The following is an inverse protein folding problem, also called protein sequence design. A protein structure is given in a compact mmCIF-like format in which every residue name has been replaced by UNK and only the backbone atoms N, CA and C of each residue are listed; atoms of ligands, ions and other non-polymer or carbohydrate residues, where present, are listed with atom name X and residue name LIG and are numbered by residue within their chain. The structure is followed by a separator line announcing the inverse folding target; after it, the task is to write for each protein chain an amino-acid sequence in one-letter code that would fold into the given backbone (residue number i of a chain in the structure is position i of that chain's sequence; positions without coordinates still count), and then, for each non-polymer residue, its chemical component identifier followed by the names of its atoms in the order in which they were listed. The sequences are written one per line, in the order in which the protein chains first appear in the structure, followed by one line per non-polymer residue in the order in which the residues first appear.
data_IF_985744575778
#
_entry.id   IF_985744575778
#
_cell.length_a   1.000
_cell.length_b   1.000
_cell.length_c   1.000
_cell.angle_alpha   90.00
_cell.angle_beta   90.00
_cell.angle_gamma   90.00
#
_symmetry.space_group_name_H-M   'P 1'
#
loop_
_entity.id
_entity.type
_entity.pdbx_description
1 polymer ?
#
# COMPACT_ATOMS: atom_id res chain seq x y z
N UNK A 1 -47.31 -46.48 21.61
CA UNK A 1 -47.89 -46.00 23.13
C UNK A 1 -46.59 -45.93 23.57
N UNK A 2 -45.86 -45.35 23.43
CA UNK A 2 -45.31 -44.38 23.94
C UNK A 2 -44.39 -44.56 25.26
N UNK A 3 -43.89 -43.75 25.53
CA UNK A 3 -42.99 -42.88 26.82
C UNK A 3 -42.18 -44.18 27.70
N UNK A 4 -41.17 -44.22 27.73
CA UNK A 4 -39.73 -42.78 28.39
C UNK A 4 -39.18 -43.44 29.33
N UNK A 5 -37.74 -42.92 29.74
CA UNK A 5 -37.30 -42.93 31.13
C UNK A 5 -36.35 -44.05 31.87
N UNK A 6 -35.18 -43.60 31.57
CA UNK A 6 -34.23 -43.37 31.85
C UNK A 6 -33.17 -43.26 31.52
N UNK A 7 -32.88 -41.75 31.10
CA UNK A 7 -32.22 -41.01 32.38
C UNK A 7 -30.87 -40.95 32.74
N UNK A 8 -29.35 -40.46 31.82
CA UNK A 8 -28.31 -40.07 32.29
C UNK A 8 -27.81 -40.93 33.73
N UNK A 9 -26.53 -41.26 32.84
CA UNK A 9 -25.21 -40.45 33.52
C UNK A 9 -24.04 -41.27 33.03
N UNK A 10 -22.99 -41.23 32.21
CA UNK A 10 -21.92 -41.08 32.43
C UNK A 10 -21.54 -40.71 31.16
N UNK A 11 -21.08 -39.10 31.23
CA UNK A 11 -20.70 -37.72 31.06
C UNK A 11 -18.97 -38.36 30.89
N UNK A 12 -17.93 -37.62 30.01
CA UNK A 12 -16.98 -37.17 29.73
C UNK A 12 -15.35 -38.72 29.90
N UNK A 13 -14.86 -37.96 29.30
CA UNK A 13 -12.98 -38.93 29.35
C UNK A 13 -12.69 -39.99 28.73
N UNK A 14 -12.42 -39.46 27.81
CA UNK A 14 -11.20 -40.35 27.27
C UNK A 14 -11.21 -38.88 25.70
N UNK A 15 -9.92 -38.41 26.17
CA UNK A 15 -9.11 -37.78 25.27
C UNK A 15 -8.98 -38.27 24.05
N UNK A 16 -9.09 -37.16 22.85
CA UNK A 16 -8.51 -37.06 21.82
C UNK A 16 -7.27 -36.63 21.94
N UNK A 17 -6.43 -37.14 21.97
CA UNK A 17 -4.92 -36.99 21.48
C UNK A 17 -5.02 -36.14 20.01
N UNK A 18 -5.18 -35.12 20.34
CA UNK A 18 -5.10 -33.82 19.19
C UNK A 18 -3.23 -33.38 19.00
N UNK A 19 -3.16 -34.09 17.85
CA UNK A 19 -1.53 -34.49 18.01
C UNK A 19 -0.96 -33.11 16.81
N UNK A 20 -0.46 -31.93 17.74
CA UNK A 20 -0.03 -30.92 17.49
C UNK A 20 1.31 -31.15 16.12
N UNK A 21 1.07 -30.28 15.06
CA UNK A 21 2.06 -30.35 13.97
C UNK A 21 2.85 -28.91 14.08
N UNK A 22 3.96 -28.95 15.24
CA UNK A 22 4.64 -27.79 15.09
C UNK A 22 6.05 -27.92 14.11
N UNK A 23 6.85 -27.22 14.36
CA UNK A 23 8.23 -27.09 13.30
C UNK A 23 9.12 -28.00 13.51
N UNK A 24 8.84 -28.80 12.34
CA UNK A 24 9.94 -30.32 12.55
C UNK A 24 11.16 -29.93 12.56
N UNK A 25 11.63 -29.10 11.59
CA UNK A 25 12.91 -28.38 11.23
C UNK A 25 13.16 -29.27 9.81
N UNK A 26 12.81 -30.13 9.18
CA UNK A 26 12.57 -31.15 8.20
C UNK A 26 11.84 -30.63 7.36
N UNK A 27 11.69 -29.61 7.10
CA UNK A 27 10.60 -28.74 6.22
C UNK A 27 11.46 -28.04 4.76
N UNK A 28 11.72 -28.19 3.94
CA UNK A 28 12.42 -27.76 2.60
C UNK A 28 11.55 -26.50 1.80
N UNK A 29 10.37 -26.58 2.17
CA UNK A 29 9.30 -25.58 1.43
C UNK A 29 8.42 -25.21 2.57
N UNK A 30 8.48 -23.92 2.07
CA UNK A 30 7.01 -22.32 2.47
C UNK A 30 6.37 -22.02 1.42
N UNK A 31 4.92 -21.98 1.82
CA UNK A 31 3.96 -21.21 1.50
C UNK A 31 3.35 -20.24 2.42
N UNK A 32 3.03 -19.14 1.84
CA UNK A 32 2.65 -17.73 2.27
C UNK A 32 1.13 -18.23 2.95
N UNK A 33 0.39 -18.06 3.80
CA UNK A 33 -1.00 -18.34 4.36
C UNK A 33 -1.12 -17.09 4.11
N UNK A 34 -1.02 -15.89 5.31
CA UNK A 34 -0.59 -14.04 5.07
C UNK A 34 0.28 -13.68 4.44
N UNK A 35 0.19 -12.35 5.12
CA UNK A 35 1.50 -11.12 4.31
C UNK A 35 2.41 -11.04 5.20
N UNK A 36 3.88 -11.42 4.95
CA UNK A 36 4.79 -11.49 5.86
C UNK A 36 5.62 -10.36 5.36
N UNK A 37 6.66 -10.13 6.58
CA UNK A 37 7.48 -8.58 6.74
C UNK A 37 8.73 -10.26 5.54
N UNK A 38 9.22 -9.29 4.73
CA UNK A 38 10.50 -10.36 4.30
C UNK A 38 11.67 -9.37 4.91
N UNK A 39 12.60 -9.92 5.55
CA UNK A 39 13.42 -9.32 6.04
C UNK A 39 15.24 -9.73 5.86
N UNK A 40 16.05 -8.71 5.63
CA UNK A 40 17.74 -8.79 5.26
C UNK A 40 17.98 -9.41 6.73
N UNK A 41 17.96 -9.83 7.67
CA UNK A 41 18.11 -10.67 8.23
C UNK A 41 17.26 -11.14 9.52
N UNK A 42 17.74 -12.30 10.55
CA UNK A 42 17.26 -13.15 11.18
C UNK A 42 16.79 -12.29 12.77
N UNK A 43 16.67 -10.86 12.96
CA UNK A 43 15.99 -10.11 14.00
C UNK A 43 15.11 -9.87 13.85
N UNK A 44 13.92 -10.30 14.58
CA UNK A 44 12.49 -9.68 14.21
C UNK A 44 12.04 -8.55 15.83
N UNK A 45 13.16 -7.94 16.19
CA UNK A 45 12.76 -6.86 17.05
C UNK A 45 12.25 -5.50 16.67
N UNK A 46 11.31 -5.36 17.53
CA UNK A 46 10.31 -4.06 17.49
C UNK A 46 11.41 -2.86 17.00
N UNK A 47 11.57 -2.14 16.23
CA UNK A 47 12.74 -1.00 15.69
C UNK A 47 13.78 -1.13 14.63
N UNK A 48 14.11 -2.84 14.41
CA UNK A 48 15.08 -3.34 13.50
C UNK A 48 14.47 -2.51 11.73
N UNK A 49 15.64 -1.80 11.34
CA UNK A 49 15.58 -1.58 10.42
C UNK A 49 15.88 -2.78 9.17
N UNK A 50 15.78 -3.68 8.91
CA UNK A 50 16.00 -4.80 8.18
C UNK A 50 14.96 -5.84 7.27
N UNK A 51 13.78 -4.80 7.14
CA UNK A 51 12.61 -5.19 6.38
C UNK A 51 12.77 -4.74 5.61
N UNK A 52 12.79 -5.46 4.07
CA UNK A 52 13.51 -5.61 2.79
C UNK A 52 12.03 -4.93 1.71
N UNK A 53 10.71 -6.39 2.34
CA UNK A 53 9.25 -5.75 1.55
C UNK A 53 8.61 -6.83 2.63
N UNK A 54 7.50 -6.34 1.60
CA UNK A 54 6.20 -7.88 2.17
C UNK A 54 5.75 -8.23 1.18
N UNK A 55 6.24 -9.57 1.60
CA UNK A 55 5.62 -11.03 0.68
C UNK A 55 4.10 -11.32 0.99
N UNK A 56 3.31 -11.58 -0.17
CA UNK A 56 2.10 -11.60 -0.29
C UNK A 56 1.72 -13.12 -0.04
N UNK A 57 0.39 -13.11 0.15
CA UNK A 57 -0.32 -14.46 0.31
C UNK A 57 0.08 -15.49 -1.10
N UNK A 58 0.21 -16.50 -0.59
CA UNK A 58 0.78 -17.63 -2.19
C UNK A 58 2.59 -17.16 -2.70
N UNK A 59 2.91 -16.47 -1.99
CA UNK A 59 4.39 -16.46 -2.03
C UNK A 59 4.96 -17.88 -1.80
N UNK A 60 5.85 -18.73 -2.69
CA UNK A 60 6.38 -19.21 -2.12
C UNK A 60 8.08 -19.60 -1.84
N UNK A 61 8.77 -19.87 -1.49
CA UNK A 61 10.27 -20.17 -0.79
C UNK A 61 10.59 -21.48 -0.58
N UNK A 62 11.88 -21.84 -1.10
CA UNK A 62 12.91 -22.70 -0.52
C UNK A 62 13.47 -22.57 0.89
N UNK A 63 13.51 -23.30 2.04
CA UNK A 63 13.71 -23.12 2.92
C UNK A 63 14.95 -23.06 3.08
N UNK A 64 15.96 -21.94 3.15
CA UNK A 64 17.33 -22.15 3.26
C UNK A 64 18.38 -22.07 4.79
N UNK A 65 17.61 -21.61 5.53
CA UNK A 65 18.23 -21.35 7.10
C UNK A 65 16.75 -21.06 8.15
N UNK A 66 17.43 -21.62 9.35
CA UNK A 66 15.95 -21.82 10.52
C UNK A 66 16.92 -21.31 11.53
N UNK A 67 16.17 -20.37 12.41
CA UNK A 67 16.95 -20.03 13.89
C UNK A 67 15.83 -19.37 14.47
N UNK A 68 16.04 -19.95 15.77
CA UNK A 68 15.31 -20.13 17.29
C UNK A 68 15.76 -18.66 17.41
N UNK A 69 14.65 -18.48 17.55
CA UNK A 69 14.39 -16.79 18.80
C UNK A 69 14.38 -17.19 19.79
N UNK A 70 14.95 -16.19 20.90
CA UNK A 70 14.64 -16.29 22.25
C UNK A 70 13.11 -15.77 22.82
N UNK A 71 12.61 -15.90 22.45
CA UNK A 71 11.00 -15.82 22.08
C UNK A 71 10.40 -17.18 21.76
N UNK A 72 11.18 -18.67 21.77
CA UNK A 72 10.51 -19.64 21.23
C UNK A 72 10.42 -19.37 20.35
N UNK A 73 10.34 -18.39 19.45
CA UNK A 73 9.71 -18.39 17.86
C UNK A 73 10.70 -18.35 16.67
N UNK A 74 10.62 -18.42 15.66
CA UNK A 74 11.50 -18.95 14.50
C UNK A 74 11.49 -18.11 13.77
N UNK A 75 12.87 -17.53 13.09
CA UNK A 75 13.18 -16.93 11.78
C UNK A 75 13.17 -18.06 11.07
N UNK A 76 12.69 -17.67 9.75
CA UNK A 76 13.13 -18.80 8.53
C UNK A 76 14.00 -17.89 7.50
N UNK A 77 14.39 -18.16 6.71
CA UNK A 77 15.65 -17.80 5.40
C UNK A 77 14.86 -18.25 4.33
N UNK A 78 14.26 -18.04 3.75
CA UNK A 78 13.76 -18.24 2.39
C UNK A 78 14.16 -17.85 0.60
N UNK A 79 14.54 -18.97 -0.32
CA UNK A 79 14.60 -18.08 -1.43
C UNK A 79 13.64 -18.42 -2.11
N UNK A 80 12.86 -17.13 -2.30
CA UNK A 80 11.29 -16.91 -3.04
C UNK A 80 11.89 -17.63 -4.26
N UNK A 81 10.21 -18.31 -4.12
CA UNK A 81 10.53 -19.38 -5.81
C UNK A 81 9.18 -18.59 -6.94
N UNK A 82 8.65 -18.23 -6.45
CA UNK A 82 7.54 -16.90 -7.44
C UNK A 82 7.14 -15.53 -6.81
N UNK A 83 6.77 -14.92 -7.95
CA UNK A 83 6.49 -13.63 -7.54
C UNK A 83 7.69 -12.15 -8.36
N UNK A 84 7.36 -11.27 -7.61
CA UNK A 84 8.68 -10.07 -7.97
C UNK A 84 9.61 -10.48 -6.96
N UNK A 85 9.74 -11.07 -5.94
CA UNK A 85 10.56 -11.17 -5.01
C UNK A 85 11.62 -12.95 -5.58
N UNK A 86 10.73 -12.93 -6.53
CA UNK A 86 11.33 -14.95 -7.04
C UNK A 86 13.28 -14.49 -7.32
N UNK A 87 14.00 -15.42 -6.89
CA UNK A 87 14.81 -15.40 -6.67
C UNK A 87 16.25 -14.70 -5.37
N UNK A 88 14.75 -13.80 -4.40
CA UNK A 88 15.65 -13.05 -3.28
C UNK A 88 15.53 -14.20 -2.31
N UNK A 89 16.68 -14.12 -1.25
CA UNK A 89 16.49 -14.44 -0.41
C UNK A 89 15.82 -13.40 1.35
N UNK A 90 15.49 -14.04 1.92
CA UNK A 90 14.69 -13.03 3.21
C UNK A 90 14.57 -13.67 4.09
N UNK A 91 14.81 -13.10 5.26
CA UNK A 91 14.12 -13.50 6.69
C UNK A 91 12.23 -13.30 6.87
N UNK A 92 11.20 -14.88 7.36
CA UNK A 92 10.01 -14.66 7.11
C UNK A 92 10.22 -14.71 9.09
N UNK A 93 8.93 -14.75 9.64
CA UNK A 93 8.69 -15.26 10.86
C UNK A 93 7.86 -16.05 10.78
N UNK A 94 7.87 -17.17 12.03
CA UNK A 94 7.05 -18.09 12.26
C UNK A 94 7.27 -18.43 14.13
N UNK A 95 5.54 -18.50 13.93
CA UNK A 95 5.61 -18.98 15.66
C UNK A 95 4.18 -20.37 15.45
N UNK A 96 4.88 -21.24 16.21
CA UNK A 96 4.36 -22.39 16.20
C UNK A 96 2.74 -22.47 16.75
N UNK A 97 1.85 -22.44 15.98
CA UNK A 97 0.42 -22.71 16.28
C UNK A 97 -0.18 -21.41 15.96
N UNK A 98 0.35 -20.41 15.85
CA UNK A 98 0.14 -18.89 14.63
C UNK A 98 0.79 -18.40 13.79
N UNK A 99 0.85 -19.31 12.93
CA UNK A 99 1.76 -18.86 11.86
C UNK A 99 0.83 -18.69 10.35
N UNK A 100 1.36 -17.41 10.03
CA UNK A 100 0.82 -17.58 8.42
C UNK A 100 1.92 -17.91 7.48
N UNK A 101 2.40 -19.17 7.64
CA UNK A 101 3.24 -19.89 7.22
C UNK A 101 2.66 -21.43 6.71
N UNK A 102 2.48 -22.34 6.24
CA UNK A 102 2.23 -23.34 5.75
C UNK A 102 4.11 -23.89 5.00
N UNK A 103 4.41 -25.36 5.86
CA UNK A 103 5.60 -25.56 5.96
C UNK A 103 5.43 -27.14 5.19
N UNK A 104 6.19 -27.68 4.08
CA UNK A 104 6.37 -28.57 3.84
C UNK A 104 7.67 -29.42 3.40
N UNK A 105 7.50 -30.92 3.61
CA UNK A 105 8.82 -31.53 3.46
C UNK A 105 9.58 -31.43 2.00
N UNK A 106 8.62 -31.55 1.35
CA UNK A 106 8.95 -31.66 -0.46
C UNK A 106 7.83 -30.97 -1.18
N UNK A 107 8.26 -30.00 -2.52
CA UNK A 107 7.08 -29.53 -3.53
C UNK A 107 6.03 -29.88 -4.07
N UNK A 108 4.76 -29.55 -3.00
CA UNK A 108 3.41 -30.24 -3.25
C UNK A 108 2.59 -30.44 -4.92
N UNK A 109 2.71 -31.62 -5.26
CA UNK A 109 2.06 -31.78 -6.47
C UNK A 109 1.02 -30.26 -7.19
N UNK A 110 0.23 -29.96 -5.76
CA UNK A 110 -0.64 -28.39 -6.34
C UNK A 110 -0.75 -28.34 -5.18
N UNK A 111 0.13 -26.97 -4.94
CA UNK A 111 -0.54 -25.71 -4.20
C UNK A 111 -1.61 -25.45 -3.88
N UNK A 112 -3.00 -25.43 -4.79
CA UNK A 112 -4.43 -25.31 -3.77
C UNK A 112 -4.80 -26.03 -3.49
N UNK A 113 -4.51 -27.41 -3.10
CA UNK A 113 -4.83 -28.31 -2.15
C UNK A 113 -4.11 -28.84 -0.64
N UNK A 114 -3.83 -27.66 0.00
CA UNK A 114 -3.08 -27.91 1.17
C UNK A 114 -4.04 -27.20 1.93
N UNK A 115 -5.21 -28.65 1.99
CA UNK A 115 -5.87 -28.67 3.02
C UNK A 115 -4.76 -27.98 4.56
N UNK A 116 -5.98 -27.51 5.29
CA UNK A 116 -6.04 -27.35 6.71
C UNK A 116 -5.93 -28.56 7.42
N UNK A 117 -4.59 -28.70 8.00
CA UNK A 117 -4.70 -30.13 8.96
C UNK A 117 -4.47 -29.70 10.33
N UNK A 118 -5.07 -29.56 11.12
CA UNK A 118 -4.84 -29.87 12.23
C UNK A 118 -4.82 -31.14 12.43
N UNK A 119 -3.92 -31.62 13.75
CA UNK A 119 -3.72 -33.12 13.69
C UNK A 119 -2.94 -33.98 12.88
N UNK A 120 -1.48 -34.85 13.82
CA UNK A 120 -0.11 -35.42 13.59
C UNK A 120 -1.04 -37.38 13.61
N UNK A 121 -0.29 -38.02 12.42
CA UNK A 121 0.23 -38.72 13.15
C UNK A 121 1.15 -39.25 11.85
N UNK A 122 2.30 -40.72 12.86
CA UNK A 122 3.22 -40.95 11.89
C UNK A 122 4.13 -40.37 11.26
N UNK A 123 5.84 -40.75 11.84
CA UNK A 123 6.72 -41.37 10.54
C UNK A 123 8.23 -40.77 11.52
N UNK A 124 8.29 -42.38 12.65
CA UNK A 124 9.80 -42.49 12.71
C UNK A 124 10.94 -42.66 11.74
N UNK A 125 12.00 -42.33 11.99
CA UNK A 125 13.10 -42.64 11.23
C UNK A 125 13.36 -41.91 10.26
N UNK A 126 14.78 -41.32 9.28
CA UNK A 126 15.98 -42.23 9.27
C UNK A 126 16.45 -40.26 8.77
N UNK A 127 18.23 -41.01 9.26
CA UNK A 127 19.23 -40.31 9.02
C UNK A 127 19.86 -39.84 7.53
N UNK A 128 20.28 -39.14 7.53
CA UNK A 128 21.73 -38.70 6.90
C UNK A 128 22.03 -37.45 5.71
N UNK A 129 23.10 -36.77 6.24
CA UNK A 129 23.96 -36.09 5.02
C UNK A 129 23.67 -35.21 4.36
N UNK A 130 24.41 -33.74 4.60
CA UNK A 130 25.12 -32.87 3.70
C UNK A 130 25.56 -33.24 2.23
N UNK A 131 25.61 -32.73 0.88
CA UNK A 131 26.66 -31.73 0.37
C UNK A 131 26.70 -30.95 -0.98
N UNK A 132 27.07 -30.03 -1.29
CA UNK A 132 28.04 -29.40 -2.20
C UNK A 132 28.18 -28.02 -2.29
N UNK A 133 29.23 -27.47 -2.52
CA UNK A 133 30.10 -26.21 -2.37
C UNK A 133 29.80 -24.93 -3.53
N UNK A 134 29.86 -23.57 -3.29
CA UNK A 134 30.07 -23.00 -3.82
C UNK A 134 30.66 -22.50 -5.22
N UNK A 135 30.49 -21.64 -6.02
CA UNK A 135 30.79 -21.89 -7.41
C UNK A 135 31.08 -19.75 -7.27
N UNK A 136 32.11 -19.43 -7.72
CA UNK A 136 32.36 -17.66 -8.11
C UNK A 136 32.01 -17.28 -9.09
N UNK A 137 31.88 -15.81 -9.92
CA UNK A 137 31.98 -15.29 -11.02
C UNK A 137 31.41 -15.24 -11.98
N UNK A 138 31.01 -13.76 -12.04
CA UNK A 138 31.17 -13.01 -13.41
C UNK A 138 29.77 -13.07 -14.70
N UNK A 139 28.57 -11.92 -14.59
CA UNK A 139 28.40 -12.05 -15.59
C UNK A 139 27.42 -10.74 -15.53
N UNK A 140 26.75 -10.26 -14.43
CA UNK A 140 25.99 -9.15 -14.41
C UNK A 140 26.45 -7.76 -15.07
N UNK A 141 27.02 -7.25 -15.38
CA UNK A 141 27.91 -5.81 -15.39
C UNK A 141 27.11 -5.63 -17.07
N UNK A 142 27.33 -7.06 -18.13
CA UNK A 142 26.64 -6.24 -19.29
C UNK A 142 25.33 -6.24 -19.97
N UNK A 143 24.65 -7.17 -18.98
CA UNK A 143 23.15 -6.74 -19.43
C UNK A 143 22.34 -5.44 -18.44
N UNK A 144 22.83 -4.59 -17.70
CA UNK A 144 22.18 -3.76 -16.92
C UNK A 144 22.40 -2.23 -17.86
N UNK A 145 23.73 -2.65 -18.58
CA UNK A 145 24.19 -1.17 -19.50
C UNK A 145 23.39 -1.27 -20.76
N UNK A 146 23.30 -2.76 -21.47
CA UNK A 146 21.96 -2.68 -22.89
C UNK A 146 20.30 -2.22 -22.38
N UNK A 147 19.52 -3.05 -21.58
CA UNK A 147 19.00 -2.32 -21.45
C UNK A 147 18.49 -0.78 -21.21
N UNK A 148 19.12 -0.09 -20.51
CA UNK A 148 19.50 1.63 -20.35
C UNK A 148 19.24 1.91 -21.30
N UNK A 149 20.36 1.59 -22.63
CA UNK A 149 20.63 1.98 -23.67
C UNK A 149 19.55 2.07 -24.85
N UNK A 150 18.66 1.30 -24.61
CA UNK A 150 17.25 1.34 -25.09
C UNK A 150 16.03 1.66 -25.12
N UNK A 151 15.89 1.86 -23.38
CA UNK A 151 14.60 2.81 -22.82
C UNK A 151 15.18 4.51 -22.78
N UNK A 152 16.83 4.75 -23.34
CA UNK A 152 16.90 6.17 -23.53
C UNK A 152 16.73 6.43 -25.35
N UNK A 153 16.60 5.79 -25.70
CA UNK A 153 16.76 5.67 -27.33
C UNK A 153 15.08 6.29 -27.55
N UNK A 154 14.32 5.17 -26.86
CA UNK A 154 12.84 5.13 -26.65
C UNK A 154 12.32 6.35 -26.11
N UNK A 155 13.08 7.08 -25.46
CA UNK A 155 12.57 8.54 -24.36
C UNK A 155 13.38 9.81 -25.87
N UNK A 156 14.32 9.40 -26.32
CA UNK A 156 15.05 10.63 -27.22
C UNK A 156 14.13 10.38 -28.49
N UNK A 157 13.52 9.33 -28.99
CA UNK A 157 12.71 9.04 -30.23
C UNK A 157 11.07 9.91 -30.24
N UNK A 158 11.05 9.73 -29.01
CA UNK A 158 9.79 10.72 -28.58
C UNK A 158 10.09 12.12 -28.62
N UNK A 159 11.17 12.48 -27.87
CA UNK A 159 11.37 13.77 -27.53
C UNK A 159 11.65 14.66 -28.90
N UNK A 160 12.36 13.80 -29.72
CA UNK A 160 12.52 14.53 -31.12
C UNK A 160 11.09 14.34 -31.90
N UNK A 161 10.49 13.61 -32.28
CA UNK A 161 9.17 13.25 -32.77
C UNK A 161 8.42 14.85 -32.25
N UNK A 162 8.49 15.23 -30.61
CA UNK A 162 7.67 16.26 -30.53
C UNK A 162 8.70 18.00 -30.46
N UNK A 163 9.89 17.80 -31.06
CA UNK A 163 11.07 18.96 -31.20
C UNK A 163 10.42 19.31 -32.69
N UNK A 164 9.64 18.68 -33.73
CA UNK A 164 9.81 18.67 -34.80
C UNK A 164 8.28 19.62 -35.44
N UNK A 165 7.46 19.83 -34.03
CA UNK A 165 5.98 20.54 -34.45
C UNK A 165 5.87 21.74 -33.63
N UNK A 166 6.71 22.37 -32.95
CA UNK A 166 6.22 23.60 -32.25
C UNK A 166 7.51 24.67 -32.34
N UNK A 167 7.67 25.48 -33.27
CA UNK A 167 8.59 26.81 -33.09
C UNK A 167 7.52 28.16 -32.90
N UNK A 168 7.52 28.17 -31.57
CA UNK A 168 7.48 29.40 -31.16
C UNK A 168 7.81 29.06 -29.61
N UNK A 169 8.42 30.72 -29.12
CA UNK A 169 8.96 30.75 -27.59
C UNK A 169 7.94 31.08 -26.59
N UNK A 170 7.73 30.15 -26.19
CA UNK A 170 6.80 30.25 -24.57
C UNK A 170 7.41 31.35 -24.03
N UNK A 171 6.38 33.11 -23.81
CA UNK A 171 5.98 33.84 -23.22
C UNK A 171 5.22 33.53 -22.02
N UNK A 172 4.62 33.49 -21.23
CA UNK A 172 3.97 33.68 -20.33
C UNK A 172 4.25 32.02 -19.43
N UNK A 173 4.50 31.66 -18.13
CA UNK A 173 4.54 30.86 -17.15
C UNK A 173 3.14 31.19 -16.31
N UNK A 174 2.33 31.85 -16.44
CA UNK A 174 1.01 31.66 -15.69
C UNK A 174 0.04 30.44 -16.01
N UNK A 175 0.17 29.41 -15.65
CA UNK A 175 -0.33 28.20 -15.48
C UNK A 175 -1.98 28.78 -15.02
N UNK A 176 -2.45 29.14 -16.13
CA UNK A 176 -4.20 29.49 -16.02
C UNK A 176 -4.78 28.01 -15.89
N UNK A 177 -5.25 27.76 -14.64
CA UNK A 177 -5.90 26.57 -14.12
C UNK A 177 -7.35 26.35 -14.97
N UNK A 178 -7.76 25.33 -15.39
CA UNK A 178 -8.54 24.92 -16.17
C UNK A 178 -9.83 25.75 -16.19
N UNK A 179 -10.74 25.99 -16.32
CA UNK A 179 -11.93 26.89 -16.30
C UNK A 179 -13.02 25.69 -16.52
N UNK A 180 -14.70 25.29 -16.11
CA UNK A 180 -15.03 24.49 -15.74
C UNK A 180 -16.43 25.33 -16.67
N UNK A 181 -16.25 26.11 -17.29
CA UNK A 181 -17.69 27.07 -17.36
C UNK A 181 -18.28 26.49 -18.71
N UNK A 182 -19.28 26.27 -18.73
CA UNK A 182 -19.99 24.89 -19.67
C UNK A 182 -20.18 24.52 -19.53
N UNK A 183 -19.50 23.37 -18.75
CA UNK A 183 -19.25 22.10 -18.84
C UNK A 183 -21.09 21.96 -17.48
N UNK A 184 -21.45 20.49 -17.97
CA UNK A 184 -22.49 20.44 -16.81
C UNK A 184 -22.06 19.32 -15.88
N UNK A 185 -22.81 19.31 -14.99
CA UNK A 185 -22.43 18.71 -14.14
C UNK A 185 -21.45 17.13 -14.01
N UNK A 186 -20.08 17.61 -13.59
CA UNK A 186 -19.01 16.19 -13.48
C UNK A 186 -19.32 14.91 -12.58
N UNK A 187 -20.13 15.17 -11.23
CA UNK A 187 -20.48 14.59 -10.74
C UNK A 187 -22.16 14.09 -11.03
N UNK A 188 -21.75 12.80 -10.21
CA UNK A 188 -23.34 11.92 -9.92
C UNK A 188 -24.18 12.00 -9.29
N UNK A 189 -25.54 12.18 -9.32
CA UNK A 189 -26.51 12.71 -8.27
C UNK A 189 -26.33 11.44 -7.27
N UNK A 190 -26.28 11.98 -6.00
CA UNK A 190 -26.47 10.96 -4.80
C UNK A 190 -26.80 11.49 -3.84
N UNK A 191 -27.88 10.38 -2.94
CA UNK A 191 -28.73 10.54 -1.86
C UNK A 191 -28.13 11.39 -0.24
N UNK A 192 -26.82 10.95 -0.46
CA UNK A 192 -26.05 11.45 0.29
C UNK A 192 -24.88 11.73 0.13
N UNK A 193 -24.50 13.47 0.44
CA UNK A 193 -23.36 14.07 -0.44
C UNK A 193 -22.35 14.20 0.86
N UNK A 194 -20.71 14.78 0.65
CA UNK A 194 -19.73 14.87 1.44
C UNK A 194 -20.62 16.36 2.32
N UNK A 195 -19.66 16.00 3.40
CA UNK A 195 -19.67 17.67 4.33
C UNK A 195 -19.51 18.64 3.86
N UNK A 196 -20.30 19.83 4.14
CA UNK A 196 -20.67 21.31 3.39
C UNK A 196 -19.18 21.90 3.37
N UNK A 197 -18.37 21.23 4.24
CA UNK A 197 -16.67 21.98 3.76
C UNK A 197 -15.88 21.52 2.71
N UNK A 198 -16.11 20.41 2.55
CA UNK A 198 -15.95 19.60 1.47
C UNK A 198 -16.06 20.44 0.04
N UNK A 199 -17.89 20.89 0.20
CA UNK A 199 -18.15 21.85 -1.07
C UNK A 199 -17.24 22.72 -1.62
N UNK A 200 -16.88 23.38 -0.60
CA UNK A 200 -15.60 24.42 -0.89
C UNK A 200 -14.21 24.53 -1.27
N UNK A 201 -13.86 23.42 -1.75
CA UNK A 201 -12.82 22.80 -2.35
C UNK A 201 -13.03 22.57 -3.87
N UNK A 202 -14.03 21.50 -3.75
CA UNK A 202 -14.79 21.19 -5.29
C UNK A 202 -16.63 21.49 -4.99
N UNK A 203 -16.65 22.10 -5.75
CA UNK A 203 -18.52 22.58 -5.43
C UNK A 203 -19.20 21.19 -5.72
N UNK A 204 -20.76 21.49 -5.76
CA UNK A 204 -22.06 20.30 -5.61
C UNK A 204 -21.48 19.63 -7.60
N UNK A 205 -21.07 20.71 -8.15
CA UNK A 205 -21.14 20.22 -9.43
C UNK A 205 -19.80 19.21 -10.04
N UNK A 206 -19.21 19.30 -9.00
CA UNK A 206 -17.60 18.67 -9.84
C UNK A 206 -16.27 19.86 -9.75
N UNK A 207 -17.02 21.33 -9.97
CA UNK A 207 -16.27 22.03 -10.29
C UNK A 207 -15.13 22.67 -9.60
N UNK A 208 -13.95 22.76 -9.84
CA UNK A 208 -13.11 23.42 -8.30
C UNK A 208 -13.55 24.69 -8.13
N UNK A 209 -13.39 24.91 -6.87
CA UNK A 209 -13.43 26.32 -6.22
C UNK A 209 -12.38 27.53 -6.04
N UNK A 210 -12.13 28.71 -5.84
CA UNK A 210 -10.99 28.86 -4.83
C UNK A 210 -9.90 27.92 -4.45
N UNK A 211 -10.52 27.32 -3.74
CA UNK A 211 -9.93 26.09 -2.96
C UNK A 211 -9.18 25.01 -3.69
N UNK A 212 -10.20 24.84 -4.72
CA UNK A 212 -9.68 23.73 -5.92
C UNK A 212 -8.99 24.13 -6.51
N UNK A 213 -9.13 25.45 -7.14
CA UNK A 213 -8.00 26.06 -7.98
C UNK A 213 -6.14 26.35 -7.40
N UNK A 214 -6.25 26.40 -6.02
CA UNK A 214 -5.36 26.20 -5.29
C UNK A 214 -4.10 24.73 -5.23
N UNK A 215 -5.30 23.45 -5.23
CA UNK A 215 -4.35 22.42 -4.83
C UNK A 215 -4.02 22.01 -6.68
N UNK A 216 -5.13 22.97 -7.64
CA UNK A 216 -4.40 22.17 -9.51
C UNK A 216 -3.30 23.46 -9.60
N UNK A 217 -3.27 24.06 -9.17
CA UNK A 217 -2.16 25.26 -9.28
C UNK A 217 -0.53 24.84 -8.72
N UNK A 218 -0.85 24.00 -6.90
CA UNK A 218 0.22 23.39 -6.49
C UNK A 218 0.60 22.06 -7.02
N UNK A 219 -0.35 21.51 -7.97
CA UNK A 219 -0.29 19.96 -8.27
C UNK A 219 0.18 20.28 -9.92
N UNK A 220 0.31 21.76 -10.72
CA UNK A 220 0.63 21.84 -12.29
C UNK A 220 1.93 22.45 -11.91
N UNK A 221 2.48 23.25 -11.29
CA UNK A 221 3.79 23.57 -10.51
C UNK A 221 5.19 22.86 -11.56
N UNK A 222 6.03 23.54 -11.54
CA UNK A 222 6.71 22.12 -12.70
C UNK A 222 7.67 21.59 -11.62
N UNK A 223 7.55 21.64 -9.82
CA UNK A 223 8.27 20.66 -9.78
C UNK A 223 7.15 19.33 -9.27
N UNK A 224 6.32 19.56 -9.57
CA UNK A 224 5.05 18.35 -9.52
C UNK A 224 4.15 18.31 -10.75
N UNK A 225 4.29 18.69 -11.67
CA UNK A 225 3.54 18.32 -12.32
C UNK A 225 3.41 17.30 -13.66
N UNK A 226 4.86 16.95 -13.42
CA UNK A 226 5.01 15.42 -14.43
C UNK A 226 4.69 13.86 -13.50
N UNK A 227 4.58 13.96 -12.28
CA UNK A 227 3.96 12.85 -11.49
C UNK A 227 2.96 13.11 -11.72
N UNK A 228 2.28 13.94 -11.33
CA UNK A 228 0.25 14.47 -11.07
C UNK A 228 -0.05 14.32 -12.49
N UNK A 229 -0.21 14.18 -13.92
CA UNK A 229 -0.09 14.30 -15.02
C UNK A 229 0.69 12.91 -15.21
N UNK A 230 1.55 11.78 -14.74
CA UNK A 230 1.89 10.64 -15.22
C UNK A 230 1.02 9.29 -15.72
N UNK A 231 1.27 8.57 -16.48
CA UNK A 231 0.31 7.81 -17.12
C UNK A 231 -0.10 7.02 -15.49
N UNK A 232 -1.58 6.69 -15.37
CA UNK A 232 -2.20 5.84 -14.41
C UNK A 232 -1.54 6.24 -12.70
N UNK A 233 -1.45 8.08 -12.83
CA UNK A 233 -1.29 8.52 -11.30
C UNK A 233 -2.14 8.21 -10.43
N UNK A 234 -3.42 8.32 -10.73
CA UNK A 234 -4.41 8.41 -9.86
C UNK A 234 -4.79 6.49 -9.51
N UNK A 235 -4.25 5.61 -10.55
CA UNK A 235 -4.03 4.39 -10.24
C UNK A 235 -5.70 3.97 -10.27
N UNK A 236 -6.36 2.47 -9.57
CA UNK A 236 -7.86 2.42 -9.47
C UNK A 236 -8.81 3.48 -8.63
N UNK A 237 -8.51 4.63 -8.73
CA UNK A 237 -8.94 5.39 -8.65
C UNK A 237 -9.81 6.44 -9.46
N UNK A 238 -9.47 6.42 -10.71
CA UNK A 238 -9.52 6.42 -11.89
C UNK A 238 -9.26 5.97 -13.41
N UNK A 239 -10.28 4.66 -13.44
CA UNK A 239 -9.64 3.99 -14.56
C UNK A 239 -9.35 4.36 -15.89
N UNK A 240 -10.42 5.80 -16.01
CA UNK A 240 -10.00 6.36 -17.58
C UNK A 240 -8.87 7.86 -17.17
N UNK A 241 -8.21 7.41 -16.27
CA UNK A 241 -7.00 8.73 -16.41
C UNK A 241 -6.29 9.13 -17.47
N UNK A 242 -5.97 8.08 -18.19
CA UNK A 242 -4.87 7.98 -19.33
C UNK A 242 -5.85 8.96 -20.52
N UNK A 243 -6.87 8.74 -20.96
CA UNK A 243 -7.99 8.96 -21.60
C UNK A 243 -8.12 11.05 -21.41
N UNK A 244 -7.70 11.06 -20.00
CA UNK A 244 -8.63 12.31 -19.91
C UNK A 244 -7.38 13.19 -20.08
N UNK A 245 -7.76 14.55 -20.24
CA UNK A 245 -6.96 15.99 -21.30
C UNK A 245 -6.21 15.47 -19.61
N UNK A 246 -4.99 16.91 -20.09
CA UNK A 246 -4.25 17.50 -18.45
C UNK A 246 -5.21 18.20 -17.59
N UNK A 247 -5.85 18.97 -18.28
CA UNK A 247 -7.08 19.82 -17.14
C UNK A 247 -7.49 18.92 -16.72
N UNK A 248 -8.61 17.44 -17.18
CA UNK A 248 -9.07 17.04 -16.57
C UNK A 248 -8.76 16.05 -15.43
N UNK A 249 -7.11 15.45 -15.72
CA UNK A 249 -6.28 15.29 -14.52
C UNK A 249 -6.48 15.70 -13.33
N UNK A 250 -6.03 17.14 -13.85
CA UNK A 250 -6.22 17.64 -12.43
C UNK A 250 -7.36 18.23 -11.62
N UNK A 251 -8.11 17.91 -12.74
CA UNK A 251 -10.07 18.09 -11.97
C UNK A 251 -10.33 16.50 -10.98
N UNK A 252 -10.12 15.42 -11.72
CA UNK A 252 -10.01 14.69 -11.00
C UNK A 252 -8.69 14.03 -9.62
N UNK A 253 -7.78 14.83 -9.55
CA UNK A 253 -6.75 14.45 -8.34
C UNK A 253 -7.40 16.11 -7.44
N UNK A 254 -7.94 16.85 -7.92
CA UNK A 254 -8.97 17.78 -6.80
C UNK A 254 -9.84 17.06 -6.15
N UNK A 255 -10.55 16.46 -7.09
CA UNK A 255 -11.61 15.72 -6.51
C UNK A 255 -11.48 14.55 -5.33
N UNK A 256 -9.86 14.08 -6.36
CA UNK A 256 -9.06 12.85 -5.05
C UNK A 256 -8.60 13.72 -3.59
N UNK A 257 -8.10 14.50 -3.69
CA UNK A 257 -7.99 15.48 -2.60
C UNK A 257 -8.66 15.69 -1.63
N UNK A 258 -10.26 16.38 -2.47
CA UNK A 258 -11.82 16.40 -1.84
C UNK A 258 -12.19 15.38 -1.14
N UNK A 259 -11.76 13.86 -2.01
CA UNK A 259 -12.60 12.86 -1.40
C UNK A 259 -11.92 12.55 0.15
N UNK A 260 -10.66 12.62 -0.45
CA UNK A 260 -9.63 12.14 0.92
C UNK A 260 -9.67 13.18 2.30
N UNK A 261 -10.26 14.17 2.19
CA UNK A 261 -10.26 15.36 2.97
C UNK A 261 -11.73 14.99 3.51
N UNK A 262 -12.82 14.51 3.14
CA UNK A 262 -14.13 13.84 3.55
C UNK A 262 -14.10 13.11 4.66
N UNK A 263 -12.65 12.16 4.16
CA UNK A 263 -12.72 10.86 5.37
C UNK A 263 -11.77 10.91 6.36
N UNK A 264 -10.43 11.92 6.15
CA UNK A 264 -9.66 12.01 7.26
C UNK A 264 -10.44 12.88 8.30
N UNK A 265 -11.39 14.56 7.83
CA UNK A 265 -11.62 15.41 8.57
C UNK A 265 -13.02 15.95 8.06
N UNK A 266 -13.61 15.31 7.46
CA UNK A 266 -15.34 16.17 6.44
C UNK A 266 -14.56 17.42 6.44
N UNK A 267 -13.59 17.88 5.73
CA UNK A 267 -12.65 18.62 5.13
C UNK A 267 -12.49 19.70 6.08
N UNK A 268 -12.20 19.87 7.45
CA UNK A 268 -11.82 20.89 9.01
C UNK A 268 -10.83 21.26 8.58
N UNK A 269 -10.33 22.80 8.46
CA UNK A 269 -9.13 22.91 8.33
C UNK A 269 -8.14 23.07 9.47
N UNK A 270 -9.05 23.16 10.85
CA UNK A 270 -8.23 23.41 12.04
C UNK A 270 -8.50 22.25 13.01
N UNK A 271 -8.89 21.05 12.49
CA UNK A 271 -9.52 19.44 12.94
C UNK A 271 -7.95 19.02 13.66
N UNK A 272 -7.58 19.02 14.89
CA UNK A 272 -7.08 18.33 15.47
C UNK A 272 -7.36 16.70 15.91
N UNK A 273 -6.37 15.77 15.23
CA UNK A 273 -6.83 14.80 14.92
C UNK A 273 -6.40 13.94 16.35
N UNK A 274 -7.23 12.63 17.16
CA UNK A 274 -6.59 12.11 18.23
C UNK A 274 -6.06 11.39 18.21
N UNK A 275 -4.79 11.11 18.95
CA UNK A 275 -4.04 9.77 19.23
C UNK A 275 -5.12 8.46 19.62
N UNK A 276 -6.20 8.94 20.47
CA UNK A 276 -6.55 7.61 20.77
C UNK A 276 -8.07 7.93 20.30
N UNK A 277 -8.81 7.16 20.55
CA UNK A 277 -10.47 6.79 20.22
C UNK A 277 -10.99 6.01 21.33
N UNK A 278 -11.99 6.51 21.63
CA UNK A 278 -13.00 5.94 22.65
C UNK A 278 -14.04 4.49 22.19
N UNK A 279 -14.09 3.91 22.86
CA UNK A 279 -14.25 2.40 22.06
C UNK A 279 -14.96 2.11 23.20
N UNK A 280 -16.59 1.37 22.59
CA UNK A 280 -17.22 0.28 23.83
C UNK A 280 -15.62 -0.29 24.99
N UNK A 281 -14.72 -0.95 24.53
CA UNK A 281 -13.46 -2.03 25.42
C UNK A 281 -12.84 -0.78 26.02
N UNK A 282 -13.03 0.77 26.06
CA UNK A 282 -11.69 1.64 26.76
C UNK A 282 -11.20 2.15 25.31
N UNK A 283 -10.44 2.88 25.37
CA UNK A 283 -9.10 3.55 24.24
C UNK A 283 -8.23 2.73 23.38
N UNK A 284 -8.54 2.77 22.26
CA UNK A 284 -7.64 2.17 21.36
C UNK A 284 -7.20 3.79 20.34
N UNK A 285 -5.65 3.02 20.91
CA UNK A 285 -4.79 4.05 19.78
C UNK A 285 -4.68 3.99 18.48
N UNK A 286 -4.45 5.29 17.88
CA UNK A 286 -4.88 5.15 16.47
C UNK A 286 -4.46 5.78 15.80
N UNK A 287 -3.37 6.62 16.13
CA UNK A 287 -2.22 6.96 15.98
C UNK A 287 -1.35 7.61 17.37
N UNK A 288 0.33 7.55 17.13
CA UNK A 288 1.23 7.76 18.18
C UNK A 288 1.09 9.51 18.82
N UNK A 289 0.93 9.61 17.72
CA UNK A 289 0.63 11.51 17.38
C UNK A 289 -0.43 12.21 16.57
N UNK A 290 -0.36 13.24 17.35
CA UNK A 290 -2.11 14.03 16.83
C UNK A 290 -1.30 14.56 15.49
N UNK A 291 -2.57 14.32 14.31
CA UNK A 291 -2.36 14.69 13.45
C UNK A 291 -3.39 16.28 13.44
N UNK A 292 -3.37 17.02 12.02
CA UNK A 292 -3.78 18.05 11.89
C UNK A 292 -4.16 18.79 10.51
N UNK A 293 -5.65 18.93 10.59
CA UNK A 293 -5.92 20.09 9.35
C UNK A 293 -6.69 18.73 8.73
N UNK A 294 -6.80 19.25 7.36
CA UNK A 294 -7.83 18.52 6.50
C UNK A 294 -7.43 16.69 5.78
N UNK A 295 -6.54 16.90 6.18
CA UNK A 295 -5.35 15.58 5.65
C UNK A 295 -4.93 15.13 6.61
N UNK A 296 -4.72 15.43 8.15
CA UNK A 296 -4.05 14.56 9.16
C UNK A 296 -2.97 14.78 9.20
N UNK A 297 -2.03 15.68 8.76
CA UNK A 297 -0.63 15.83 8.60
C UNK A 297 -0.27 15.82 10.21
N UNK A 298 0.81 15.23 10.50
CA UNK A 298 1.32 15.39 12.27
C UNK A 298 1.87 16.75 12.59
N UNK A 299 0.96 16.85 13.59
CA UNK A 299 0.42 18.27 14.25
C UNK A 299 1.65 19.27 14.52
N UNK A 300 2.94 18.50 14.88
CA UNK A 300 4.45 18.62 15.20
C UNK A 300 4.84 19.12 14.13
N UNK A 301 5.26 20.11 14.14
CA UNK A 301 6.01 21.26 13.10
C UNK A 301 7.65 20.74 13.34
N UNK A 302 8.53 20.39 14.66
CA UNK A 302 9.51 19.57 14.17
C UNK A 302 9.65 17.81 13.10
N UNK A 303 8.63 17.40 13.34
CA UNK A 303 8.80 16.45 13.23
C UNK A 303 8.48 16.38 11.75
N UNK A 304 7.88 17.35 11.33
CA UNK A 304 6.93 17.48 10.05
C UNK A 304 8.30 18.05 9.01
N UNK A 305 8.67 18.77 9.58
CA UNK A 305 10.11 19.20 8.95
C UNK A 305 11.14 18.42 8.63
N UNK A 306 11.64 17.45 9.46
CA UNK A 306 12.27 16.54 9.58
C UNK A 306 11.95 14.83 8.85
N UNK A 307 10.89 15.01 8.42
CA UNK A 307 10.46 14.12 7.76
C UNK A 307 9.58 13.90 6.15
N UNK A 308 8.95 15.12 5.68
CA UNK A 308 8.84 15.78 4.80
C UNK A 308 9.19 17.03 4.53
N UNK A 309 10.03 17.30 4.91
CA UNK A 309 10.53 18.79 3.90
C UNK A 309 10.17 19.87 4.30
N UNK A 310 10.83 21.31 3.89
CA UNK A 310 10.61 22.32 3.57
C UNK A 310 8.88 22.92 3.75
N UNK A 311 8.14 21.87 2.48
CA UNK A 311 7.15 22.19 2.09
C UNK A 311 5.85 22.19 2.91
N UNK A 312 6.52 21.30 4.11
CA UNK A 312 5.21 20.73 5.85
C UNK A 312 5.67 22.29 6.50
N UNK A 313 6.57 23.36 6.62
CA UNK A 313 6.99 24.23 7.62
C UNK A 313 5.67 24.74 8.05
N UNK A 314 4.65 25.15 7.06
CA UNK A 314 3.73 25.80 7.45
C UNK A 314 2.62 24.99 7.03
N UNK A 315 1.45 24.41 8.26
CA UNK A 315 -0.02 23.73 8.20
C UNK A 315 -1.12 24.92 8.77
N UNK A 316 -0.83 25.94 8.90
CA UNK A 316 -2.16 26.73 9.37
C UNK A 316 -2.94 27.08 8.39
N UNK A 317 -2.67 27.27 7.20
CA UNK A 317 -3.47 27.65 6.35
C UNK A 317 -3.90 26.46 5.37
N UNK A 318 -5.19 26.57 4.53
CA UNK A 318 -5.09 26.03 3.27
C UNK A 318 -4.42 25.00 2.29
N UNK A 319 -3.65 26.51 1.97
CA UNK A 319 -2.71 26.15 0.80
C UNK A 319 -1.56 25.50 1.42
N UNK A 320 -0.62 25.68 2.88
CA UNK A 320 0.32 25.05 3.31
C UNK A 320 -0.39 23.21 3.60
N UNK A 321 -1.81 23.03 4.04
CA UNK A 321 -1.44 22.10 4.30
C UNK A 321 -1.93 21.25 2.60
N UNK A 322 -2.25 22.20 1.69
CA UNK A 322 -1.99 21.49 0.36
C UNK A 322 -1.00 21.40 -0.10
N UNK A 323 0.06 22.31 0.07
CA UNK A 323 1.37 21.33 -0.45
C UNK A 323 2.13 20.82 0.31
N UNK A 324 2.02 20.88 1.45
CA UNK A 324 2.50 19.58 2.24
C UNK A 324 1.92 17.89 2.03
N UNK A 325 0.87 18.08 1.71
CA UNK A 325 -0.04 16.68 1.27
C UNK A 325 0.23 16.20 0.08
N UNK A 326 0.71 17.21 -0.64
CA UNK A 326 1.01 17.00 -2.56
C UNK A 326 2.31 16.75 -2.54
N UNK A 327 3.13 17.21 -2.10
CA UNK A 327 4.44 16.61 -1.34
C UNK A 327 4.65 15.57 -0.82
N UNK A 328 3.68 14.74 0.14
CA UNK A 328 3.35 13.80 0.89
C UNK A 328 3.29 12.71 -0.66
N UNK A 329 2.14 13.16 -1.28
CA UNK A 329 2.29 11.92 -2.16
C UNK A 329 3.02 11.84 -2.94
N UNK A 330 3.35 12.79 -3.64
CA UNK A 330 4.73 12.89 -4.61
C UNK A 330 6.10 11.95 -4.42
N UNK A 331 6.25 12.32 -3.01
CA UNK A 331 7.76 11.84 -2.67
C UNK A 331 7.34 10.07 -2.35
N UNK A 332 6.39 9.67 -1.41
CA UNK A 332 5.87 8.60 -0.98
C UNK A 332 5.58 7.54 -2.21
N UNK A 333 5.01 8.03 -3.33
CA UNK A 333 3.93 7.27 -4.26
C UNK A 333 4.75 7.91 -5.17
N UNK A 334 4.38 9.09 -6.09
CA UNK A 334 4.71 9.48 -7.91
C UNK A 334 5.39 9.47 -8.06
N UNK A 335 6.52 10.12 -7.38
CA UNK A 335 8.14 9.60 -8.15
C UNK A 335 8.82 8.47 -7.88
N UNK A 336 7.91 7.38 -7.30
CA UNK A 336 8.70 6.56 -7.54
C UNK A 336 7.97 5.04 -8.39
N UNK A 337 7.34 6.08 -9.16
CA UNK A 337 6.40 5.39 -10.09
C UNK A 337 5.21 4.07 -10.08
N UNK A 338 4.91 4.93 -8.39
CA UNK A 338 3.78 4.44 -7.85
C UNK A 338 2.50 5.02 -8.00
N UNK A 339 1.35 4.50 -8.31
CA UNK A 339 0.23 5.47 -8.09
C UNK A 339 -0.19 5.49 -6.75
N UNK A 340 -1.18 6.52 -6.59
CA UNK A 340 -2.15 7.10 -5.62
C UNK A 340 -2.96 5.59 -4.90
N UNK A 341 -2.83 4.28 -5.40
CA UNK A 341 -3.52 3.29 -5.04
C UNK A 341 -2.42 1.84 -4.71
N UNK A 342 -1.03 3.01 -4.67
CA UNK A 342 0.00 1.86 -4.44
C UNK A 342 0.76 1.96 -4.03
N UNK A 343 1.83 1.22 -3.41
CA UNK A 343 3.23 2.05 -2.95
C UNK A 343 3.13 2.13 -1.16
N UNK A 344 4.23 2.78 -0.51
CA UNK A 344 4.01 3.40 1.07
C UNK A 344 2.75 4.67 1.08
N UNK A 345 1.78 4.20 1.26
CA UNK A 345 0.68 5.01 1.05
C UNK A 345 0.79 5.58 2.45
N UNK A 346 0.83 7.20 2.72
CA UNK A 346 0.83 7.71 4.12
C UNK A 346 -1.11 7.65 4.74
N UNK A 347 -1.92 7.81 3.77
CA UNK A 347 -3.39 8.24 4.38
C UNK A 347 -3.76 6.91 4.50
N UNK A 348 -4.56 6.42 5.65
CA UNK A 348 -5.69 5.49 5.92
C UNK A 348 -6.63 4.83 4.74
N UNK A 349 -7.27 6.04 4.62
CA UNK A 349 -8.83 6.25 3.72
C UNK A 349 -8.04 5.40 2.23
N UNK A 350 -6.70 5.51 2.08
CA UNK A 350 -6.44 5.15 0.30
C UNK A 350 -5.76 3.76 0.90
N UNK A 351 -5.37 3.18 1.70
CA UNK A 351 -5.53 1.59 2.58
C UNK A 351 -6.82 1.09 2.33
N UNK A 352 -7.75 1.77 2.65
CA UNK A 352 -8.89 1.19 2.80
C UNK A 352 -9.89 1.66 1.71
N UNK A 353 -9.84 1.94 0.82
CA UNK A 353 -9.60 1.83 -0.48
C UNK A 353 -11.14 1.19 -1.21
N UNK A 354 -11.77 0.60 -0.78
CA UNK A 354 -13.01 0.25 -1.39
C UNK A 354 -14.18 0.87 -0.49
N UNK A 355 -13.91 1.06 0.86
CA UNK A 355 -14.57 1.05 1.97
C UNK A 355 -14.67 2.66 2.76
N UNK A 356 -14.08 3.77 2.33
CA UNK A 356 -13.71 4.90 2.40
C UNK A 356 -13.40 5.37 0.69
N UNK A 357 -12.66 5.89 0.01
CA UNK A 357 -12.42 6.62 -1.10
C UNK A 357 -13.41 6.45 -2.25
N UNK A 358 -13.33 4.90 -2.89
CA UNK A 358 -14.17 4.79 -4.10
C UNK A 358 -15.38 5.06 -4.00
N UNK A 359 -16.04 4.98 -2.78
CA UNK A 359 -17.70 5.54 -3.23
C UNK A 359 -17.81 6.86 -3.16
N UNK A 360 -16.80 7.76 -2.95
CA UNK A 360 -16.45 9.19 -3.37
C UNK A 360 -16.06 9.16 -4.90
N UNK A 361 -14.96 8.58 -5.19
CA UNK A 361 -14.61 8.52 -6.57
C UNK A 361 -15.39 8.35 -7.65
N UNK A 362 -16.10 7.10 -7.43
CA UNK A 362 -17.15 6.79 -8.50
C UNK A 362 -18.02 7.37 -8.87
N UNK A 363 -18.37 9.06 -8.19
CA UNK A 363 -19.00 9.95 -8.31
C UNK A 363 -18.41 10.94 -9.37
N UNK A 364 -17.18 10.47 -9.66
CA UNK A 364 -16.53 11.71 -10.45
C UNK A 364 -16.73 11.02 -11.65
N UNK A 365 -17.73 11.60 -13.08
CA UNK A 365 -18.03 10.78 -14.48
C UNK A 365 -16.85 10.86 -15.18
N UNK A 366 -15.89 12.18 -15.01
CA UNK A 366 -14.40 11.53 -15.88
C UNK A 366 -13.56 10.61 -15.60
N UNK A 367 -13.63 10.31 -14.28
CA UNK A 367 -12.91 8.71 -13.84
C UNK A 367 -13.99 7.50 -14.01
N UNK A 368 -15.14 7.74 -13.88
CA UNK A 368 -15.94 6.41 -14.29
C UNK A 368 -17.46 6.98 -15.39
#
# INVERSE_FOLDING_TARGET
MEINRLIKRILAGTVCISLLSGFTGKEEYVELKGMLNGRSSSSFTRGDRNILTTLTRGTRGEILETKKLRSGSFGIKIKVMNGRSAGKEMWVYHRDGDSDLALYETIPADWSTAKTTRDVATAQAVSAKRDKPAIEEDGTAKKVAKQKETARGAIDAIENANKKTNKRPCVDCSAVAPTTEGRGSLLRSEKRGMANACYKIVNKQGAPTSKGQKLISIMSNSSNRSEYLASNALGGFCPKFNQLSSADKMIAWAWFWTALGQEESGCKESLVHPTRVKTRAGYRVINDRPGYGIWTMEKDRSLRLRTRGSECRDISTFEGQAKCSIEIMKDNQLSNGYTATSGPMYWGPIIRKNSQMMPHMKRLKLCF
#
